data_IF_440506287258
#
_entry.id   IF_440506287258
#
_cell.length_a   1.000
_cell.length_b   1.000
_cell.length_c   1.000
_cell.angle_alpha   90.00
_cell.angle_beta   90.00
_cell.angle_gamma   90.00
#
_symmetry.space_group_name_H-M   'P 1'
#
loop_
_entity.id
_entity.type
_entity.pdbx_description
1 polymer ?
#
# COMPACT_ATOMS: atom_id res chain seq x y z
N UNK A 1 -11.95 -16.20 -12.15
CA UNK A 1 -12.57 -17.02 -11.54
C UNK A 1 -12.95 -16.51 -10.13
N UNK A 2 -14.32 -16.49 -9.51
CA UNK A 2 -14.76 -15.67 -8.09
C UNK A 2 -14.38 -16.89 -7.19
N UNK A 3 -14.01 -17.37 -6.41
CA UNK A 3 -13.84 -18.41 -5.14
C UNK A 3 -14.63 -17.53 -4.18
N UNK A 4 -15.54 -18.29 -4.16
CA UNK A 4 -16.80 -18.08 -3.07
C UNK A 4 -16.03 -17.74 -1.68
N UNK A 5 -16.37 -16.69 -1.45
CA UNK A 5 -15.63 -16.03 -0.16
C UNK A 5 -16.53 -15.87 0.65
N UNK A 6 -16.39 -15.80 1.81
CA UNK A 6 -16.95 -15.40 3.61
C UNK A 6 -16.45 -14.31 3.82
N UNK A 7 -17.04 -13.51 4.03
CA UNK A 7 -17.05 -12.39 4.44
C UNK A 7 -17.22 -12.43 6.28
N UNK A 8 -16.78 -11.76 7.17
CA UNK A 8 -16.56 -11.50 8.75
C UNK A 8 -16.92 -9.87 8.79
N UNK A 9 -18.34 -9.65 9.99
CA UNK A 9 -18.28 -8.04 9.89
C UNK A 9 -17.97 -8.52 11.38
N UNK A 10 -17.35 -7.38 12.09
CA UNK A 10 -17.29 -7.27 13.63
C UNK A 10 -18.61 -6.19 13.87
N UNK A 11 -19.79 -6.17 15.16
CA UNK A 11 -20.45 -5.70 15.44
C UNK A 11 -20.30 -5.41 16.79
N UNK A 12 -20.49 -4.15 17.25
CA UNK A 12 -20.55 -3.75 18.50
C UNK A 12 -22.21 -3.89 19.20
N UNK A 13 -22.17 -4.20 20.29
CA UNK A 13 -23.68 -4.00 21.08
C UNK A 13 -23.51 -2.51 21.58
N UNK A 14 -24.54 -1.76 21.81
CA UNK A 14 -24.48 -0.66 22.85
C UNK A 14 -24.41 -1.10 24.23
N UNK A 15 -24.76 0.29 25.12
CA UNK A 15 -24.26 -0.11 26.48
C UNK A 15 -25.44 -1.12 27.12
N UNK A 16 -26.49 -1.01 26.62
CA UNK A 16 -27.76 -1.38 26.99
C UNK A 16 -27.92 -2.59 26.82
N UNK A 17 -27.02 -3.18 25.60
CA UNK A 17 -27.15 -4.75 25.09
C UNK A 17 -26.48 -5.91 26.07
N UNK A 18 -25.13 -5.42 26.69
CA UNK A 18 -25.10 -6.66 27.58
C UNK A 18 -25.84 -7.06 28.69
N UNK A 19 -26.36 -5.96 29.63
CA UNK A 19 -27.51 -6.59 30.41
C UNK A 19 -28.32 -7.61 30.05
N UNK A 20 -28.97 -7.20 28.80
CA UNK A 20 -29.84 -8.34 27.52
C UNK A 20 -28.96 -9.79 27.60
N UNK A 21 -27.91 -9.67 27.07
CA UNK A 21 -27.06 -10.91 26.49
C UNK A 21 -26.68 -11.45 28.19
N UNK A 22 -26.36 -10.83 29.04
CA UNK A 22 -25.94 -11.53 30.30
C UNK A 22 -27.06 -12.19 30.93
N UNK A 23 -28.46 -11.80 30.58
CA UNK A 23 -29.45 -12.66 31.03
C UNK A 23 -29.87 -13.97 30.42
N UNK A 24 -29.55 -14.34 29.03
CA UNK A 24 -29.52 -15.16 28.17
C UNK A 24 -29.02 -15.42 27.15
N UNK A 25 -27.59 -15.27 27.06
CA UNK A 25 -26.56 -15.36 25.52
C UNK A 25 -27.30 -16.08 24.69
N UNK A 26 -27.30 -17.20 24.22
CA UNK A 26 -27.99 -18.02 23.97
C UNK A 26 -28.80 -17.93 23.01
N UNK A 27 -30.18 -17.47 23.58
CA UNK A 27 -31.44 -16.33 23.24
C UNK A 27 -30.83 -15.36 22.54
N UNK A 28 -29.91 -15.18 23.11
CA UNK A 28 -29.80 -13.43 22.38
C UNK A 28 -29.21 -13.42 21.16
N UNK A 29 -28.04 -14.66 21.05
CA UNK A 29 -27.51 -14.71 19.68
C UNK A 29 -28.40 -14.67 18.56
N UNK A 30 -28.98 -16.36 19.20
CA UNK A 30 -30.36 -16.24 18.24
C UNK A 30 -31.12 -15.14 17.50
N UNK A 31 -31.89 -14.76 18.28
CA UNK A 31 -32.60 -14.08 17.86
C UNK A 31 -32.18 -12.75 17.27
N UNK A 32 -30.85 -12.15 17.62
CA UNK A 32 -30.34 -11.15 16.68
C UNK A 32 -29.59 -12.23 15.26
N UNK A 33 -29.21 -13.13 15.21
CA UNK A 33 -29.04 -13.46 13.96
C UNK A 33 -30.38 -13.90 13.06
N UNK A 34 -31.52 -14.02 13.86
CA UNK A 34 -32.98 -14.25 13.23
C UNK A 34 -33.42 -12.96 12.59
N UNK A 35 -33.35 -11.77 13.40
CA UNK A 35 -33.60 -10.35 13.13
C UNK A 35 -32.71 -10.18 11.74
N UNK A 36 -31.51 -10.33 12.12
CA UNK A 36 -30.67 -9.72 11.05
C UNK A 36 -30.94 -10.30 9.45
N UNK A 37 -31.50 -11.74 9.53
CA UNK A 37 -31.39 -12.47 8.13
C UNK A 37 -33.18 -11.90 7.82
N UNK A 38 -33.47 -11.12 8.78
CA UNK A 38 -34.70 -10.35 8.02
C UNK A 38 -34.49 -9.49 7.31
N UNK A 39 -33.82 -8.88 8.16
CA UNK A 39 -33.43 -6.93 7.61
C UNK A 39 -32.70 -7.07 6.62
N UNK A 40 -32.05 -7.90 6.32
CA UNK A 40 -30.87 -7.95 5.61
C UNK A 40 -31.35 -9.34 4.67
N UNK A 41 -31.85 -9.50 3.20
CA UNK A 41 -32.83 -10.78 2.63
C UNK A 41 -31.06 -11.74 2.48
N UNK A 42 -30.94 -12.15 3.42
CA UNK A 42 -29.83 -13.33 3.42
C UNK A 42 -30.44 -14.35 4.24
N UNK A 43 -30.48 -15.92 3.68
CA UNK A 43 -30.85 -17.01 4.66
C UNK A 43 -30.22 -17.31 5.93
N UNK A 44 -30.50 -17.65 7.22
CA UNK A 44 -29.89 -17.40 8.48
C UNK A 44 -29.15 -18.81 8.14
N UNK A 45 -29.28 -19.79 7.46
CA UNK A 45 -27.87 -21.06 7.10
C UNK A 45 -26.27 -20.33 6.54
N UNK A 46 -26.62 -18.91 6.37
CA UNK A 46 -25.37 -18.33 5.12
C UNK A 46 -25.04 -17.10 6.19
N UNK A 47 -25.41 -17.32 7.74
CA UNK A 47 -25.39 -16.52 9.10
C UNK A 47 -24.53 -17.01 10.01
N UNK A 48 -23.66 -17.00 10.38
CA UNK A 48 -22.56 -17.17 11.50
C UNK A 48 -22.45 -15.92 12.45
N UNK A 49 -23.14 -16.20 13.50
CA UNK A 49 -22.83 -15.11 14.86
C UNK A 49 -22.20 -15.95 16.09
N UNK A 50 -21.07 -15.33 16.09
CA UNK A 50 -19.89 -15.82 17.25
C UNK A 50 -19.61 -14.68 18.18
N UNK A 51 -18.96 -14.92 19.33
CA UNK A 51 -18.80 -14.12 20.52
C UNK A 51 -17.28 -13.66 20.08
N UNK A 52 -16.80 -12.52 19.81
CA UNK A 52 -15.53 -11.81 19.59
C UNK A 52 -14.84 -12.10 20.63
N UNK A 53 -13.70 -12.40 20.37
CA UNK A 53 -12.23 -12.83 21.24
C UNK A 53 -11.96 -10.60 21.65
N UNK A 54 -12.44 -9.52 20.81
CA UNK A 54 -12.32 -8.30 20.69
C UNK A 54 -13.05 -7.80 22.32
N UNK A 55 -13.83 -8.28 22.57
CA UNK A 55 -15.01 -8.33 23.92
C UNK A 55 -14.09 -8.29 25.38
N UNK A 56 -13.07 -9.26 25.63
CA UNK A 56 -12.47 -9.53 26.65
C UNK A 56 -11.33 -8.35 26.53
N UNK A 57 -11.15 -7.81 25.36
CA UNK A 57 -9.86 -6.68 25.22
C UNK A 57 -9.94 -5.20 25.22
N UNK A 58 -11.37 -4.84 24.91
CA UNK A 58 -11.69 -3.72 24.55
C UNK A 58 -12.80 -2.55 25.33
N UNK A 59 -13.71 -3.43 26.42
CA UNK A 59 -14.28 -3.17 27.38
C UNK A 59 -15.76 -3.06 26.94
N UNK A 60 -16.38 -3.91 25.88
CA UNK A 60 -17.65 -4.02 25.20
C UNK A 60 -17.77 -5.49 24.70
N UNK A 61 -19.16 -5.05 24.48
CA UNK A 61 -19.69 -6.70 24.06
C UNK A 61 -19.71 -6.79 21.95
N UNK A 62 -18.94 -7.59 22.00
CA UNK A 62 -18.63 -7.56 20.27
C UNK A 62 -19.16 -8.96 20.02
N UNK A 63 -19.16 -8.98 18.35
CA UNK A 63 -19.80 -10.35 18.15
C UNK A 63 -19.17 -10.34 16.22
N UNK A 64 -18.76 -11.44 16.17
CA UNK A 64 -18.36 -11.93 15.09
C UNK A 64 -19.45 -12.42 13.73
N UNK A 65 -20.14 -11.59 13.10
CA UNK A 65 -21.27 -11.90 11.99
C UNK A 65 -20.36 -12.45 10.64
N UNK A 66 -20.42 -13.80 10.38
CA UNK A 66 -19.81 -14.06 9.12
C UNK A 66 -20.91 -14.63 8.42
N UNK A 67 -20.97 -13.85 7.13
CA UNK A 67 -21.88 -14.24 5.82
C UNK A 67 -20.98 -15.17 5.10
N UNK A 68 -21.68 -16.47 5.01
CA UNK A 68 -21.32 -17.68 3.40
C UNK A 68 -21.75 -17.49 2.10
N UNK A 69 -20.77 -17.75 1.43
CA UNK A 69 -20.88 -17.40 -0.14
C UNK A 69 -22.07 -17.92 -0.69
N UNK A 70 -22.96 -17.23 -1.64
CA UNK A 70 -23.76 -18.21 -2.39
C UNK A 70 -23.64 -19.07 -3.40
N UNK A 71 -24.46 -20.35 -2.67
CA UNK A 71 -24.08 -21.42 -4.15
C UNK A 71 -24.85 -21.08 -5.57
N UNK A 72 -25.59 -20.01 -5.42
CA UNK A 72 -26.35 -19.20 -6.64
C UNK A 72 -25.78 -17.73 -7.02
N UNK A 73 -24.92 -18.11 -7.85
CA UNK A 73 -23.85 -16.66 -8.60
C UNK A 73 -25.24 -15.79 -8.98
N UNK A 74 -25.99 -16.01 -9.40
CA UNK A 74 -26.80 -14.68 -9.99
C UNK A 74 -28.28 -14.35 -9.60
N UNK A 75 -28.63 -14.76 -8.75
CA UNK A 75 -29.87 -14.37 -8.27
C UNK A 75 -29.84 -13.70 -6.59
N UNK A 76 -28.68 -14.13 -5.65
CA UNK A 76 -28.65 -14.41 -4.30
C UNK A 76 -27.74 -12.78 -4.03
N UNK A 77 -28.07 -12.11 -3.31
CA UNK A 77 -26.76 -11.17 -2.40
C UNK A 77 -25.21 -11.92 -1.99
N UNK A 78 -24.21 -11.31 -2.66
CA UNK A 78 -22.93 -11.96 -2.55
C UNK A 78 -22.51 -11.72 -0.91
N UNK A 79 -21.65 -12.52 -0.23
CA UNK A 79 -21.45 -12.02 1.27
C UNK A 79 -20.45 -10.69 1.59
N UNK A 80 -19.97 -10.18 0.68
CA UNK A 80 -19.38 -8.44 0.87
C UNK A 80 -20.63 -7.66 0.16
N UNK A 81 -21.20 -7.44 -0.39
CA UNK A 81 -22.34 -7.05 -0.34
C UNK A 81 -23.43 -7.28 0.90
N UNK A 82 -23.94 -8.00 1.48
CA UNK A 82 -24.26 -8.60 2.56
C UNK A 82 -23.79 -6.97 3.89
N UNK A 83 -22.50 -7.85 3.92
CA UNK A 83 -21.62 -7.14 5.06
C UNK A 83 -21.69 -5.33 4.66
N UNK A 84 -21.03 -5.24 3.35
CA UNK A 84 -21.43 -3.37 3.00
C UNK A 84 -22.76 -2.79 3.65
N UNK A 85 -23.68 -3.76 3.13
CA UNK A 85 -24.85 -3.22 3.22
C UNK A 85 -25.55 -3.30 4.77
N UNK A 86 -24.80 -4.29 5.56
CA UNK A 86 -25.36 -4.24 6.94
C UNK A 86 -24.51 -3.33 7.20
N UNK A 87 -23.43 -2.87 7.15
CA UNK A 87 -22.52 -1.82 7.63
C UNK A 87 -22.91 -0.20 7.48
N UNK A 88 -23.95 -0.45 6.48
CA UNK A 88 -24.34 0.93 5.89
C UNK A 88 -25.78 0.84 6.56
N UNK A 89 -26.56 0.26 6.87
CA UNK A 89 -28.02 -0.50 7.51
C UNK A 89 -27.44 0.61 9.29
N UNK A 90 -26.35 -0.01 10.00
CA UNK A 90 -26.26 0.24 11.32
C UNK A 90 -25.99 1.89 11.83
N UNK A 91 -24.99 1.80 10.63
CA UNK A 91 -24.31 3.74 10.32
C UNK A 91 -25.90 4.86 10.64
N UNK A 92 -26.73 4.08 9.58
CA UNK A 92 -28.05 5.02 9.20
C UNK A 92 -29.22 4.07 10.68
N UNK A 93 -29.78 4.16 11.57
CA UNK A 93 -30.16 4.03 12.31
C UNK A 93 -31.90 4.47 12.18
N UNK A 94 -31.72 6.33 11.67
CA UNK A 94 -32.82 6.58 11.56
C UNK A 94 -33.84 6.57 10.27
N UNK A 95 -32.96 5.82 9.52
CA UNK A 95 -33.55 5.20 8.09
C UNK A 95 -33.57 4.03 8.05
N UNK A 96 -33.75 3.47 8.85
CA UNK A 96 -33.59 1.69 8.57
C UNK A 96 -34.23 1.03 10.26
N UNK A 97 -35.05 -0.26 9.67
CA UNK A 97 -35.63 -0.89 10.48
C UNK A 97 -35.21 -1.79 11.36
N UNK A 98 -33.58 -1.69 11.63
CA UNK A 98 -32.86 -2.35 12.67
C UNK A 98 -33.29 -1.81 13.88
N UNK A 99 -33.74 -0.74 14.01
CA UNK A 99 -33.69 0.42 15.70
C UNK A 99 -35.38 -0.47 15.95
N UNK A 100 -36.43 -1.35 15.40
CA UNK A 100 -37.29 -1.68 15.39
C UNK A 100 -36.95 -2.79 16.02
N UNK A 101 -36.46 -3.84 15.58
CA UNK A 101 -35.84 -5.12 16.06
C UNK A 101 -35.62 -5.35 17.59
N UNK A 102 -36.56 -6.36 18.23
CA UNK A 102 -36.04 -6.89 19.46
C UNK A 102 -34.80 -6.64 19.96
N UNK A 103 -33.86 -7.19 19.05
CA UNK A 103 -32.13 -7.09 19.45
C UNK A 103 -31.37 -6.80 18.47
N UNK A 104 -31.81 -6.38 17.92
CA UNK A 104 -31.21 -5.65 16.67
C UNK A 104 -30.86 -4.04 17.22
N UNK A 105 -31.85 -3.87 18.16
CA UNK A 105 -31.70 -2.09 18.47
C UNK A 105 -30.46 -2.05 19.18
N UNK A 106 -30.04 -3.10 19.58
CA UNK A 106 -29.25 -2.76 20.37
C UNK A 106 -27.57 -2.73 19.62
N UNK A 107 -27.60 -2.95 18.30
CA UNK A 107 -26.42 -2.49 17.84
C UNK A 107 -25.83 -1.26 17.94
N UNK A 108 -24.25 -0.90 18.11
CA UNK A 108 -23.92 0.49 18.21
C UNK A 108 -23.87 1.08 16.76
N UNK A 109 -24.78 2.35 16.77
CA UNK A 109 -24.41 2.95 15.78
C UNK A 109 -23.01 3.91 15.58
N UNK A 110 -22.96 3.97 16.58
CA UNK A 110 -21.29 5.14 16.10
C UNK A 110 -20.17 4.59 15.93
N UNK A 111 -20.52 2.88 16.04
CA UNK A 111 -19.11 1.93 15.94
C UNK A 111 -19.55 1.69 14.27
N UNK A 112 -18.79 2.20 13.17
CA UNK A 112 -19.36 1.22 11.84
C UNK A 112 -19.11 0.08 11.87
N UNK A 113 -20.00 -1.15 11.31
CA UNK A 113 -19.43 -2.56 11.36
C UNK A 113 -18.28 -2.60 10.64
N UNK A 114 -17.13 -3.63 11.65
CA UNK A 114 -15.88 -3.55 10.62
C UNK A 114 -15.92 -4.61 9.76
N UNK A 115 -15.56 -4.56 8.44
CA UNK A 115 -15.52 -5.45 7.95
C UNK A 115 -13.84 -6.24 7.83
N UNK A 116 -13.83 -7.63 7.79
CA UNK A 116 -13.00 -8.12 8.09
C UNK A 116 -12.75 -8.61 6.96
N UNK A 117 -10.90 -8.03 6.06
CA UNK A 117 -10.94 -8.59 4.79
C UNK A 117 -10.04 -9.78 5.50
N UNK A 118 -10.81 -10.34 4.68
CA UNK A 118 -8.94 -11.60 4.58
C UNK A 118 -7.85 -11.28 4.05
N UNK A 119 -7.10 -11.26 5.09
CA UNK A 119 -5.71 -10.09 4.38
C UNK A 119 -4.72 -10.72 4.04
N UNK A 120 -5.30 -12.72 3.58
CA UNK A 120 -4.02 -13.34 3.21
C UNK A 120 -5.07 -13.95 1.69
N UNK A 121 -6.21 -13.60 1.29
CA UNK A 121 -6.40 -13.49 -0.28
C UNK A 121 -5.97 -12.03 -0.91
N UNK A 122 -6.05 -10.85 0.27
CA UNK A 122 -5.71 -9.24 -0.53
C UNK A 122 -4.49 -9.00 -0.95
N UNK A 123 -3.85 -9.98 0.28
CA UNK A 123 -2.29 -9.53 -0.09
C UNK A 123 -1.69 -10.39 -0.93
N UNK A 124 -1.93 -11.69 -1.07
CA UNK A 124 -1.54 -13.35 -2.00
C UNK A 124 -0.93 -12.77 -2.87
N UNK A 125 -1.27 -12.03 -4.02
CA UNK A 125 -0.60 -11.71 -5.40
C UNK A 125 0.31 -10.68 -4.87
N UNK A 126 0.88 -9.84 -4.30
CA UNK A 126 1.62 -8.88 -3.58
C UNK A 126 2.66 -9.62 -3.08
N UNK A 127 2.57 -10.61 -2.38
CA UNK A 127 3.61 -11.76 -1.76
C UNK A 127 3.97 -12.28 -2.42
N UNK A 128 2.90 -13.08 -3.34
CA UNK A 128 3.88 -14.12 -4.61
C UNK A 128 5.09 -13.19 -5.23
N UNK A 129 4.58 -11.88 -6.49
CA UNK A 129 4.99 -11.21 -6.44
C UNK A 129 6.72 -10.72 -6.03
N UNK A 130 6.13 -10.20 -4.84
CA UNK A 130 7.61 -9.90 -3.67
C UNK A 130 8.91 -11.37 -4.19
N UNK A 131 8.06 -12.41 -3.34
CA UNK A 131 8.51 -13.70 -2.90
C UNK A 131 9.50 -13.89 -4.79
N UNK A 132 8.62 -13.97 -5.67
CA UNK A 132 9.67 -14.45 -7.02
C UNK A 132 10.10 -13.38 -6.99
N UNK A 133 10.30 -11.68 -6.80
CA UNK A 133 11.10 -10.75 -7.48
C UNK A 133 12.83 -10.51 -6.50
N UNK A 134 12.46 -10.75 -5.48
CA UNK A 134 13.69 -10.85 -4.58
C UNK A 134 14.89 -12.07 -4.95
N UNK A 135 14.35 -13.20 -5.36
CA UNK A 135 15.77 -14.01 -5.93
C UNK A 135 16.06 -13.77 -7.21
N UNK A 136 15.15 -13.17 -8.17
CA UNK A 136 15.95 -12.95 -9.15
C UNK A 136 17.34 -11.63 -9.09
N UNK A 137 16.63 -10.88 -8.32
CA UNK A 137 17.02 -9.75 -8.29
C UNK A 137 18.87 -10.50 -7.41
N UNK A 138 18.57 -11.20 -6.32
CA UNK A 138 19.43 -11.65 -6.02
C UNK A 138 20.61 -12.55 -7.04
N UNK A 139 20.04 -12.91 -7.84
CA UNK A 139 21.13 -13.80 -8.87
C UNK A 139 21.66 -12.59 -9.77
N UNK A 140 20.90 -11.61 -10.11
CA UNK A 140 21.45 -10.44 -11.36
C UNK A 140 22.67 -10.03 -10.32
N UNK A 141 22.46 -9.28 -9.10
CA UNK A 141 23.69 -9.26 -8.51
C UNK A 141 24.61 -9.87 -8.08
N UNK A 142 24.97 -10.99 -7.90
CA UNK A 142 25.29 -12.62 -7.74
C UNK A 142 25.99 -12.81 -9.46
N UNK A 143 25.48 -12.71 -10.47
CA UNK A 143 25.96 -12.79 -11.41
C UNK A 143 27.30 -11.67 -11.72
N UNK A 144 26.35 -10.11 -11.75
CA UNK A 144 27.59 -9.16 -11.77
C UNK A 144 29.14 -8.54 -10.77
N UNK A 145 28.19 -9.52 -9.38
CA UNK A 145 29.64 -9.53 -8.98
C UNK A 145 30.78 -10.74 -8.75
N UNK A 146 30.15 -12.34 -9.77
CA UNK A 146 30.96 -12.76 -9.96
C UNK A 146 31.70 -12.86 -11.54
N UNK A 147 31.32 -11.33 -12.51
CA UNK A 147 31.65 -11.00 -13.75
C UNK A 147 32.52 -10.43 -13.21
N UNK A 148 32.33 -9.61 -12.31
CA UNK A 148 33.09 -8.26 -11.97
C UNK A 148 33.43 -7.69 -10.72
N UNK A 149 34.44 -8.06 -9.89
CA UNK A 149 34.11 -8.13 -8.08
C UNK A 149 34.60 -7.04 -7.55
N UNK A 150 35.29 -6.18 -8.19
CA UNK A 150 35.77 -4.74 -8.10
C UNK A 150 34.70 -3.74 -7.81
N UNK A 151 33.73 -4.02 -8.86
CA UNK A 151 32.62 -3.10 -9.11
C UNK A 151 31.59 -2.81 -7.73
N UNK A 152 31.19 -1.63 -8.05
CA UNK A 152 29.88 -1.51 -7.17
C UNK A 152 28.33 -2.24 -7.15
N UNK A 153 28.93 -3.01 -7.35
CA UNK A 153 27.45 -4.24 -8.26
C UNK A 153 26.55 -3.78 -7.08
N UNK A 154 26.02 -3.31 -5.89
CA UNK A 154 24.65 -3.33 -5.26
C UNK A 154 24.33 -2.17 -5.80
N UNK A 155 24.85 -1.19 -6.93
CA UNK A 155 24.19 0.00 -7.25
C UNK A 155 23.01 -0.62 -8.15
N UNK A 156 22.98 -1.59 -8.26
CA UNK A 156 21.84 -2.66 -8.76
C UNK A 156 20.96 -2.48 -8.21
N UNK A 157 20.79 -2.48 -6.89
CA UNK A 157 19.64 -2.49 -5.28
C UNK A 157 19.05 -0.64 -5.65
N UNK A 158 20.07 0.14 -5.80
CA UNK A 158 19.83 1.61 -5.61
C UNK A 158 18.90 2.05 -6.80
N UNK A 159 19.16 1.32 -8.27
CA UNK A 159 18.16 1.46 -9.24
C UNK A 159 16.94 1.04 -8.83
N UNK A 160 16.72 -0.47 -8.44
CA UNK A 160 15.14 -1.13 -8.02
C UNK A 160 14.81 -0.03 -7.19
N UNK A 161 15.49 0.50 -6.11
CA UNK A 161 14.45 0.62 -4.34
C UNK A 161 14.48 2.39 -4.76
N UNK A 162 15.20 2.79 -5.35
CA UNK A 162 14.97 4.29 -5.62
C UNK A 162 13.47 4.02 -6.71
N UNK A 163 13.52 3.72 -7.98
CA UNK A 163 12.73 3.62 -8.63
C UNK A 163 11.37 2.92 -7.97
N UNK A 164 11.56 2.36 -7.05
CA UNK A 164 10.04 1.64 -7.04
C UNK A 164 9.52 2.54 -5.60
N UNK A 165 10.23 3.18 -5.32
CA UNK A 165 10.09 4.28 -3.97
C UNK A 165 9.23 5.16 -4.58
N UNK A 166 9.43 5.85 -5.66
CA UNK A 166 9.01 6.56 -6.81
C UNK A 166 8.17 6.31 -7.02
N UNK A 167 7.81 4.84 -7.73
CA UNK A 167 6.06 4.71 -8.38
C UNK A 167 5.71 4.38 -7.09
N UNK A 168 5.76 3.92 -5.77
CA UNK A 168 5.12 3.77 -4.94
C UNK A 168 4.22 5.03 -4.18
N UNK A 169 5.17 5.84 -4.46
CA UNK A 169 4.78 7.25 -3.64
C UNK A 169 3.81 8.22 -4.72
N UNK A 170 4.18 7.84 -5.93
CA UNK A 170 3.29 8.44 -7.03
C UNK A 170 2.21 7.55 -7.15
N UNK A 171 1.68 6.59 -6.88
CA UNK A 171 0.48 5.78 -6.64
C UNK A 171 -0.31 6.12 -5.63
N UNK A 172 0.98 6.47 -4.37
CA UNK A 172 -0.33 6.74 -3.21
C UNK A 172 -1.26 8.31 -3.40
N UNK A 173 -0.10 9.13 -4.12
CA UNK A 173 -0.64 10.68 -4.18
C UNK A 173 -1.67 10.80 -5.25
N UNK A 174 -1.76 9.69 -5.99
CA UNK A 174 -2.35 9.92 -7.94
C UNK A 174 -3.85 9.29 -7.15
N UNK A 175 -3.73 8.00 -5.71
CA UNK A 175 -5.24 7.55 -5.20
C UNK A 175 -5.65 8.62 -4.31
N UNK A 176 -5.05 9.26 -3.71
CA UNK A 176 -5.40 9.81 -2.34
C UNK A 176 -5.28 10.93 -2.30
N UNK A 177 -4.62 11.58 -2.97
CA UNK A 177 -4.28 13.28 -3.10
C UNK A 177 -5.77 14.17 -3.14
N UNK A 178 -7.20 13.53 -3.35
CA UNK A 178 -8.29 14.27 -3.52
C UNK A 178 -9.43 13.66 -2.03
N UNK A 179 -8.61 12.88 -1.25
CA UNK A 179 -9.51 12.86 -0.35
C UNK A 179 -9.38 14.02 1.21
N UNK A 180 -8.92 14.98 0.94
CA UNK A 180 -8.93 15.89 1.47
C UNK A 180 -8.71 17.32 0.75
N UNK A 181 -9.80 17.84 -0.12
CA UNK A 181 -9.39 19.02 -1.14
C UNK A 181 -8.93 19.97 -0.24
N UNK A 182 -8.72 20.30 0.46
CA UNK A 182 -8.31 21.73 1.34
C UNK A 182 -6.48 21.41 1.32
N UNK A 183 -5.90 20.45 1.51
CA UNK A 183 -4.57 20.03 0.93
C UNK A 183 -3.65 19.32 -0.43
N UNK A 184 -5.07 19.16 -0.70
CA UNK A 184 -4.37 18.76 -2.33
C UNK A 184 -3.48 19.81 -3.17
N UNK A 185 -3.57 20.71 -2.72
CA UNK A 185 -2.47 21.68 -3.61
C UNK A 185 -1.39 22.02 -2.69
N UNK A 186 -1.34 21.50 -1.07
CA UNK A 186 0.11 21.52 -0.52
C UNK A 186 0.90 20.23 -0.71
N UNK A 187 -0.02 19.76 -1.20
CA UNK A 187 0.83 17.83 -0.96
C UNK A 187 1.37 17.87 -2.37
N UNK A 188 0.02 18.80 -3.70
CA UNK A 188 1.10 18.50 -4.79
C UNK A 188 2.60 19.28 -4.81
N UNK A 189 2.46 20.26 -3.94
CA UNK A 189 3.54 20.91 -4.40
C UNK A 189 4.73 20.57 -3.28
N UNK A 190 4.54 19.86 -2.23
CA UNK A 190 5.89 18.96 -1.26
C UNK A 190 5.85 17.93 -2.00
N UNK A 191 5.36 17.07 -2.78
CA UNK A 191 5.81 15.90 -3.71
C UNK A 191 6.63 16.64 -4.91
N UNK A 192 6.05 17.39 -5.64
CA UNK A 192 6.89 17.97 -6.94
C UNK A 192 8.18 18.72 -7.04
N UNK A 193 8.26 19.38 -5.59
CA UNK A 193 9.24 20.23 -5.69
C UNK A 193 10.62 19.46 -5.30
N UNK A 194 10.76 18.64 -4.48
CA UNK A 194 12.11 18.08 -4.34
C UNK A 194 12.39 16.94 -5.58
N UNK A 195 11.41 16.26 -5.95
CA UNK A 195 11.85 15.86 -7.94
C UNK A 195 12.67 16.77 -8.71
N UNK A 196 11.93 17.81 -9.03
CA UNK A 196 12.43 19.09 -9.96
C UNK A 196 13.69 19.28 -9.38
N UNK A 197 14.25 19.53 -8.01
CA UNK A 197 15.16 20.05 -7.54
C UNK A 197 16.29 18.97 -7.67
N UNK A 198 16.09 17.68 -7.73
CA UNK A 198 16.70 16.49 -8.14
C UNK A 198 17.17 16.60 -9.28
N UNK A 199 16.04 16.74 -10.43
CA UNK A 199 16.35 16.61 -11.66
C UNK A 199 17.26 17.82 -11.97
N UNK A 200 17.21 19.48 -11.43
CA UNK A 200 18.14 20.36 -11.70
C UNK A 200 19.84 20.11 -11.38
N UNK A 201 19.92 19.57 -10.27
CA UNK A 201 21.17 19.26 -9.84
C UNK A 201 21.61 18.45 -10.29
N UNK A 202 21.11 17.41 -10.73
CA UNK A 202 21.44 16.28 -11.72
C UNK A 202 22.16 16.53 -13.11
N UNK A 203 21.23 16.96 -14.28
CA UNK A 203 21.36 17.97 -15.37
C UNK A 203 22.58 18.84 -15.02
N UNK A 204 22.90 19.96 -14.21
CA UNK A 204 23.69 20.59 -13.56
C UNK A 204 25.24 20.21 -13.52
N UNK A 205 24.96 18.78 -12.72
CA UNK A 205 26.24 18.06 -12.33
C UNK A 205 27.11 17.65 -14.05
N UNK A 206 25.62 16.62 -14.44
CA UNK A 206 26.57 16.13 -15.67
C UNK A 206 26.88 17.39 -16.93
N UNK A 207 26.07 18.31 -17.23
CA UNK A 207 26.76 19.32 -17.60
C UNK A 207 28.08 20.34 -17.22
N UNK A 208 28.01 20.32 -16.07
CA UNK A 208 29.81 20.63 -15.58
C UNK A 208 30.79 19.73 -15.67
N UNK A 209 30.28 17.81 -15.80
CA UNK A 209 31.33 17.54 -15.73
C UNK A 209 31.51 17.02 -17.23
N UNK A 210 30.52 17.25 -17.95
CA UNK A 210 30.66 17.15 -19.84
C UNK A 210 31.48 18.10 -20.23
N UNK A 211 32.08 19.30 -19.24
CA UNK A 211 32.44 20.86 -20.00
C UNK A 211 33.35 20.86 -19.48
N UNK A 212 34.06 20.26 -17.77
CA UNK A 212 34.82 20.48 -17.09
C UNK A 212 36.18 18.99 -17.02
N UNK A 213 35.57 18.12 -17.28
CA UNK A 213 36.55 16.45 -17.03
C UNK A 213 36.36 16.09 -18.39
N UNK A 214 37.89 16.16 -19.04
CA UNK A 214 37.69 15.71 -20.14
C UNK A 214 37.23 14.14 -19.88
N UNK A 215 37.70 13.17 -19.22
CA UNK A 215 37.37 11.98 -18.68
C UNK A 215 35.73 11.70 -18.91
N UNK A 216 35.23 12.30 -18.07
CA UNK A 216 33.92 12.38 -18.30
C UNK A 216 33.04 12.58 -19.73
N UNK A 217 34.09 13.59 -20.20
CA UNK A 217 33.52 13.80 -21.39
C UNK A 217 33.84 12.77 -22.96
N UNK A 218 34.84 12.32 -22.55
CA UNK A 218 35.25 11.30 -23.50
C UNK A 218 34.17 9.89 -23.74
N UNK A 219 34.04 9.10 -22.19
CA UNK A 219 32.81 8.39 -22.20
C UNK A 219 31.78 8.72 -22.30
N UNK A 220 31.30 10.05 -21.88
CA UNK A 220 29.97 10.51 -22.33
C UNK A 220 29.51 10.58 -23.46
N UNK A 221 30.60 10.84 -24.92
CA UNK A 221 30.95 10.37 -26.48
C UNK A 221 29.68 9.21 -26.93
N UNK A 222 30.70 8.13 -26.28
CA UNK A 222 30.07 7.08 -26.54
C UNK A 222 28.93 6.14 -26.02
N UNK A 223 28.16 7.19 -24.54
CA UNK A 223 27.61 6.62 -23.72
C UNK A 223 26.47 7.49 -23.82
N UNK A 224 26.21 8.63 -24.50
CA UNK A 224 25.61 10.28 -24.26
C UNK A 224 23.81 9.34 -23.72
N UNK A 225 23.21 8.09 -24.66
CA UNK A 225 21.95 7.85 -24.47
C UNK A 225 21.94 7.56 -23.07
N UNK A 226 22.67 6.52 -22.41
CA UNK A 226 22.62 5.74 -21.07
C UNK A 226 23.13 7.31 -19.73
N UNK A 227 23.80 8.42 -20.32
CA UNK A 227 24.03 9.57 -19.40
C UNK A 227 22.33 10.37 -19.53
N UNK A 228 21.98 10.40 -20.78
CA UNK A 228 20.51 11.15 -20.29
C UNK A 228 19.53 10.16 -19.79
N UNK A 229 19.57 9.18 -19.80
CA UNK A 229 18.60 7.79 -18.73
C UNK A 229 18.75 8.32 -17.19
N UNK A 230 19.88 7.62 -16.61
CA UNK A 230 20.36 8.39 -15.31
C UNK A 230 19.89 9.88 -14.94
N UNK A 231 20.26 10.62 -15.57
CA UNK A 231 19.67 11.69 -15.75
C UNK A 231 18.43 12.26 -15.13
N UNK A 232 17.49 11.35 -15.75
CA UNK A 232 16.10 11.88 -15.65
C UNK A 232 16.29 10.64 -14.72
N UNK A 233 16.22 9.79 -14.83
CA UNK A 233 16.29 8.85 -13.54
C UNK A 233 16.27 9.21 -11.78
N UNK A 234 17.48 10.14 -12.00
CA UNK A 234 18.19 11.12 -11.26
C UNK A 234 16.98 11.96 -10.46
N UNK A 235 15.97 12.12 -11.11
CA UNK A 235 14.67 12.94 -10.43
C UNK A 235 14.68 12.39 -9.33
N UNK A 236 14.58 11.08 -9.07
CA UNK A 236 13.94 10.27 -7.72
C UNK A 236 15.12 10.36 -6.86
N UNK A 237 16.57 10.39 -6.99
CA UNK A 237 17.29 10.68 -6.08
C UNK A 237 18.70 10.80 -6.95
N UNK A 238 19.34 12.20 -6.59
CA UNK A 238 20.92 12.56 -7.13
C UNK A 238 21.80 11.57 -7.61
N UNK A 239 21.90 11.04 -6.56
CA UNK A 239 22.84 9.74 -6.29
C UNK A 239 22.00 8.70 -7.36
N UNK A 240 21.16 8.60 -8.33
CA UNK A 240 21.21 7.24 -9.33
C UNK A 240 22.23 7.84 -10.11
N UNK A 241 22.56 9.37 -10.52
CA UNK A 241 24.24 9.61 -11.17
C UNK A 241 25.43 8.33 -10.81
N UNK A 242 25.19 8.28 -9.88
CA UNK A 242 26.78 7.47 -9.12
C UNK A 242 26.68 5.52 -9.29
N UNK A 243 25.10 5.22 -10.12
CA UNK A 243 25.38 4.26 -10.47
C UNK A 243 26.07 4.14 -12.10
N UNK A 244 26.17 5.21 -12.70
CA UNK A 244 27.45 5.64 -14.06
C UNK A 244 28.70 5.73 -13.73
N UNK A 245 29.19 5.83 -12.28
CA UNK A 245 30.51 5.40 -12.24
C UNK A 245 30.10 3.95 -10.92
N UNK A 246 29.73 2.75 -11.14
CA UNK A 246 29.58 1.64 -10.38
C UNK A 246 30.44 0.98 -11.40
N UNK A 247 30.84 0.68 -12.12
CA UNK A 247 31.09 -0.45 -13.03
C UNK A 247 30.42 -1.59 -13.04
N UNK A 248 29.29 -1.43 -12.69
CA UNK A 248 28.21 -2.54 -12.86
C UNK A 248 28.75 -3.65 -13.57
N UNK A 249 28.87 -5.25 -13.22
CA UNK A 249 29.29 -6.25 -14.04
C UNK A 249 30.57 -6.22 -14.76
N UNK A 250 31.77 -4.71 -14.60
CA UNK A 250 32.69 -4.41 -15.59
C UNK A 250 31.99 -4.10 -17.10
N UNK A 251 30.72 -3.72 -17.07
CA UNK A 251 30.20 -3.16 -17.85
C UNK A 251 30.83 -1.45 -18.38
N UNK A 252 31.54 -1.04 -19.66
CA UNK A 252 31.69 -0.09 -20.15
C UNK A 252 30.44 1.16 -19.43
N UNK A 253 29.15 1.08 -19.88
CA UNK A 253 28.05 2.02 -20.03
C UNK A 253 27.73 2.70 -18.45
N UNK A 254 28.65 1.24 -17.83
CA UNK A 254 28.33 2.36 -15.86
C UNK A 254 30.53 2.73 -15.49
N UNK A 255 31.23 2.93 -16.79
CA UNK A 255 32.37 3.51 -16.19
C UNK A 255 32.54 4.86 -16.36
N UNK A 256 31.45 5.56 -16.18
CA UNK A 256 31.82 7.00 -15.95
C UNK A 256 32.71 7.71 -14.97
N UNK A 257 33.62 8.58 -15.42
CA UNK A 257 34.14 9.18 -14.45
C UNK A 257 34.44 10.85 -13.87
N UNK A 258 33.46 10.68 -12.69
CA UNK A 258 32.78 11.61 -11.88
C UNK A 258 34.26 12.18 -11.84
N UNK A 259 34.52 13.69 -11.36
CA UNK A 259 35.07 14.63 -10.11
C UNK A 259 34.53 14.33 -8.89
N UNK A 260 35.52 14.39 -7.97
CA UNK A 260 35.15 14.56 -6.59
C UNK A 260 34.48 15.21 -6.18
N UNK A 261 34.31 16.08 -6.58
CA UNK A 261 33.51 17.56 -6.17
C UNK A 261 32.03 17.37 -6.86
N UNK A 262 31.84 16.48 -8.20
CA UNK A 262 30.56 16.31 -8.51
C UNK A 262 30.05 15.28 -7.47
N UNK A 263 31.07 13.98 -7.07
CA UNK A 263 30.67 13.31 -6.09
C UNK A 263 30.17 13.43 -4.52
N UNK A 264 31.11 14.89 -4.08
CA UNK A 264 30.32 15.26 -3.10
C UNK A 264 28.98 16.40 -3.02
N UNK A 265 28.76 16.48 -4.23
CA UNK A 265 27.88 17.15 -4.09
C UNK A 265 26.69 16.64 -4.63
N UNK A 266 26.58 15.38 -5.63
CA UNK A 266 25.63 14.32 -5.40
C UNK A 266 25.34 13.81 -4.05
N UNK A 267 25.93 13.86 -3.20
CA UNK A 267 25.95 13.29 -2.07
C UNK A 267 25.46 14.22 -0.83
N UNK A 268 25.65 15.84 -0.82
CA UNK A 268 24.90 16.29 -0.22
C UNK A 268 23.56 16.89 -0.47
N UNK A 269 23.12 16.54 -2.29
CA UNK A 269 21.81 16.74 -2.46
C UNK A 269 21.23 15.33 -1.98
N UNK A 270 21.13 14.50 -2.23
CA UNK A 270 20.74 13.23 -1.98
C UNK A 270 20.05 13.56 -0.65
N UNK A 271 21.23 13.87 0.48
CA UNK A 271 20.52 13.91 2.04
C UNK A 271 19.58 15.06 2.03
N UNK A 272 19.91 16.35 1.48
CA UNK A 272 19.38 17.15 1.40
C UNK A 272 17.83 16.85 1.35
N UNK A 273 17.90 16.29 -0.10
CA UNK A 273 16.37 15.91 -0.97
C UNK A 273 15.26 15.03 0.24
N UNK A 274 16.44 13.92 0.70
CA UNK A 274 15.91 12.93 1.68
C UNK A 274 15.30 13.57 3.13
N UNK A 275 16.18 14.56 3.35
CA UNK A 275 15.17 15.60 4.81
C UNK A 275 13.98 16.40 4.24
N UNK A 276 13.44 16.51 3.29
CA UNK A 276 12.66 17.53 2.76
C UNK A 276 11.48 16.38 2.47
N UNK A 277 11.75 15.07 2.12
CA UNK A 277 10.90 14.23 1.44
C UNK A 277 10.39 13.25 2.82
N UNK A 278 10.98 13.14 3.54
CA UNK A 278 10.38 11.78 4.47
C UNK A 278 11.13 12.62 5.66
#
# INVERSE_FOLDING_TARGET
MQDAERFTVLLKVSDDGPKKYEQNSTLFIEQLRQELSEFIPIPETRMTLEYSSKSSSSGGLYFELTFSASNNLTNEMNANGAATNLAILISNPQTTNLQYGDYTKYLDPTVPAIIQYNLCHEFKPAIITISCAVPVLIIVVLLARRRHPEGRNLAIFTIILNTSDFILDSLFIVDHSHDIPDLTIPIMVFYAVPFAMNFLIAVWVVLEEASKNSKFMDWFHDNSKVAAVFTILAVTDVEMLRVLDSEIGGLKIFSATFSDKAIKRMFIASTLSFAFRD
#
